data_IF_179460773579
#
_entry.id   IF_179460773579
#
_cell.length_a   1.000
_cell.length_b   1.000
_cell.length_c   1.000
_cell.angle_alpha   90.00
_cell.angle_beta   90.00
_cell.angle_gamma   90.00
#
_symmetry.space_group_name_H-M   'P 1'
#
loop_
_entity.id
_entity.type
_entity.pdbx_description
1 polymer ?
#
# COMPACT_ATOMS: atom_id res chain seq x y z
N UNK A 1 -16.87 -23.72 -23.21
CA UNK A 1 -15.51 -22.78 -22.64
C UNK A 1 -15.86 -21.91 -21.34
N UNK A 2 -15.22 -22.78 -20.19
CA UNK A 2 -15.63 -22.34 -18.92
C UNK A 2 -14.73 -21.31 -18.72
N UNK A 3 -14.82 -20.00 -18.52
CA UNK A 3 -14.51 -18.73 -18.18
C UNK A 3 -13.31 -19.06 -16.75
N UNK A 4 -12.28 -18.55 -16.39
CA UNK A 4 -12.01 -18.98 -15.28
C UNK A 4 -12.91 -18.03 -14.23
N UNK A 5 -13.05 -18.71 -13.03
CA UNK A 5 -13.53 -18.46 -12.23
C UNK A 5 -12.78 -16.90 -11.23
N UNK A 6 -12.62 -16.01 -12.05
CA UNK A 6 -11.75 -15.29 -11.04
C UNK A 6 -12.30 -14.65 -10.05
N UNK A 7 -11.96 -14.69 -8.48
CA UNK A 7 -12.50 -14.37 -7.72
C UNK A 7 -11.85 -13.23 -6.69
N UNK A 8 -12.19 -11.77 -6.64
CA UNK A 8 -11.79 -11.08 -5.96
C UNK A 8 -12.23 -10.20 -4.71
N UNK A 9 -11.75 -10.42 -4.34
CA UNK A 9 -12.34 -9.66 -2.30
C UNK A 9 -11.55 -8.65 -1.90
N UNK A 10 -12.14 -8.00 -1.24
CA UNK A 10 -11.49 -6.57 -0.21
C UNK A 10 -11.67 -7.25 1.22
N UNK A 11 -10.10 -6.82 1.74
CA UNK A 11 -9.95 -6.63 3.21
C UNK A 11 -9.32 -5.85 4.15
N UNK A 12 -9.41 -5.92 4.71
CA UNK A 12 -8.20 -4.91 5.92
C UNK A 12 -7.18 -5.94 5.92
N UNK A 13 -5.96 -5.15 6.08
CA UNK A 13 -4.59 -5.79 6.30
C UNK A 13 -4.04 -4.89 7.24
N UNK A 14 -3.45 -5.82 8.19
CA UNK A 14 -2.49 -5.31 9.28
C UNK A 14 -1.19 -5.16 9.25
N UNK A 15 -0.11 -4.49 9.39
CA UNK A 15 1.22 -5.02 9.58
C UNK A 15 2.28 -4.16 9.60
N UNK A 16 3.40 -3.79 9.95
CA UNK A 16 3.90 -3.54 10.52
C UNK A 16 5.14 -2.42 8.91
N UNK A 17 4.90 -1.39 8.95
CA UNK A 17 5.61 -0.34 8.13
C UNK A 17 7.00 0.10 8.18
N UNK A 18 7.44 0.39 8.02
CA UNK A 18 8.85 0.69 8.12
C UNK A 18 8.96 1.63 7.35
N UNK A 19 9.80 3.28 7.31
CA UNK A 19 10.10 4.05 6.59
C UNK A 19 11.21 5.10 7.52
N UNK A 20 12.35 5.41 6.76
CA UNK A 20 13.50 6.34 7.55
C UNK A 20 13.48 5.76 8.51
N UNK A 21 13.34 4.11 8.74
CA UNK A 21 14.00 3.39 10.52
C UNK A 21 12.79 3.66 11.34
N UNK A 22 11.64 4.29 10.95
CA UNK A 22 11.03 4.45 11.92
C UNK A 22 9.72 3.35 11.57
N UNK A 23 9.14 2.51 12.65
CA UNK A 23 8.21 1.30 12.78
C UNK A 23 6.82 1.61 13.01
N UNK A 24 6.06 1.66 12.61
CA UNK A 24 4.50 2.02 12.73
C UNK A 24 3.50 0.84 12.32
N UNK A 25 2.66 0.34 13.02
CA UNK A 25 1.46 -0.81 12.68
C UNK A 25 0.83 0.01 11.81
N UNK A 26 0.52 -0.34 10.74
CA UNK A 26 -0.94 0.20 9.72
C UNK A 26 -2.01 -1.02 9.62
N UNK A 27 -3.24 -0.41 9.14
CA UNK A 27 -4.25 -1.09 8.67
C UNK A 27 -4.59 -0.19 7.56
N UNK A 28 -4.97 -1.31 6.27
CA UNK A 28 -4.98 -0.85 4.98
C UNK A 28 -5.94 -1.55 4.16
N UNK A 29 -6.82 -1.31 3.08
CA UNK A 29 -7.87 -2.03 2.49
C UNK A 29 -6.93 -2.26 1.30
N UNK A 30 -7.11 -3.98 1.10
CA UNK A 30 -6.28 -4.60 -0.15
C UNK A 30 -7.43 -5.36 -1.25
N UNK A 31 -7.29 -5.12 -2.33
CA UNK A 31 -8.15 -6.18 -3.24
C UNK A 31 -6.99 -6.97 -3.63
N UNK A 32 -7.72 -8.51 -3.24
CA UNK A 32 -6.91 -9.37 -4.27
C UNK A 32 -7.87 -10.69 -4.73
N UNK A 33 -6.69 -11.10 -6.11
CA UNK A 33 -7.60 -11.53 -7.21
C UNK A 33 -6.86 -12.72 -7.29
N UNK A 34 -7.79 -14.30 -7.25
CA UNK A 34 -6.72 -15.06 -7.76
C UNK A 34 -7.13 -15.64 -9.29
N UNK A 35 -6.00 -16.08 -9.67
CA UNK A 35 -6.39 -16.53 -11.42
C UNK A 35 -4.77 -17.00 -11.35
N UNK A 36 -5.28 -18.58 -11.95
CA UNK A 36 -4.22 -19.16 -12.80
C UNK A 36 -2.85 -19.53 -12.07
N UNK A 37 -3.35 -19.63 -10.36
CA UNK A 37 -2.21 -20.02 -9.88
C UNK A 37 -1.48 -19.02 -9.46
N UNK A 38 -1.88 -17.61 -9.30
CA UNK A 38 -0.77 -16.28 -8.89
C UNK A 38 -1.70 -15.84 -7.94
N UNK A 39 -1.83 -15.43 -6.65
CA UNK A 39 -2.41 -14.03 -5.83
C UNK A 39 -1.86 -13.02 -6.31
N UNK A 40 -2.93 -11.91 -7.04
CA UNK A 40 -2.46 -10.76 -7.21
C UNK A 40 -3.21 -10.12 -5.79
N UNK A 41 -2.09 -9.15 -5.23
CA UNK A 41 -2.88 -8.15 -4.55
C UNK A 41 -2.35 -6.40 -5.03
N UNK A 42 -3.68 -5.85 -5.21
CA UNK A 42 -3.70 -4.12 -5.03
C UNK A 42 -4.32 -3.63 -3.64
N UNK A 43 -3.18 -2.30 -3.58
CA UNK A 43 -3.36 -1.68 -2.28
C UNK A 43 -2.73 -0.08 -1.96
N UNK A 44 -3.04 0.40 -1.35
CA UNK A 44 -2.72 1.28 -1.02
C UNK A 44 -2.35 1.93 0.16
N UNK A 45 -1.53 2.50 0.88
CA UNK A 45 -1.39 3.34 2.32
C UNK A 45 -1.09 4.45 2.18
N UNK A 46 -1.79 5.11 2.61
CA UNK A 46 -2.04 6.90 2.63
C UNK A 46 -1.13 7.14 4.01
N UNK A 47 0.16 7.97 4.02
CA UNK A 47 1.18 8.16 5.20
C UNK A 47 1.22 9.70 4.96
N UNK A 48 1.45 9.94 6.45
CA UNK A 48 1.88 11.39 7.13
C UNK A 48 3.18 11.37 6.90
N UNK A 49 3.82 12.24 6.63
CA UNK A 49 5.40 12.03 6.31
C UNK A 49 6.25 12.20 7.71
N UNK A 50 5.87 13.43 8.36
CA UNK A 50 6.19 13.38 9.64
C UNK A 50 6.17 12.29 10.92
N UNK A 51 5.11 10.94 10.37
CA UNK A 51 5.26 9.81 11.65
C UNK A 51 6.09 8.95 11.13
N UNK A 52 6.56 8.83 10.06
CA UNK A 52 8.06 8.31 10.30
C UNK A 52 9.45 9.57 9.96
N UNK A 53 9.31 10.22 10.63
CA UNK A 53 10.09 11.72 10.71
C UNK A 53 10.99 12.09 9.44
N UNK A 54 10.03 12.16 8.69
CA UNK A 54 10.37 12.88 7.44
C UNK A 54 9.77 14.21 7.26
N UNK A 55 11.01 15.34 7.13
CA UNK A 55 10.66 16.62 6.99
C UNK A 55 10.37 16.54 5.57
N UNK A 56 9.18 18.18 6.37
CA UNK A 56 8.28 18.48 4.76
C UNK A 56 9.95 19.55 4.29
N UNK A 57 9.88 19.43 2.88
CA UNK A 57 10.96 20.43 2.08
C UNK A 57 10.75 21.08 1.46
N UNK A 58 9.88 21.75 1.97
CA UNK A 58 8.91 23.05 1.56
C UNK A 58 9.69 24.22 2.22
N UNK A 59 9.76 25.65 1.45
CA UNK A 59 11.04 26.94 1.38
C UNK A 59 9.88 27.85 0.74
N UNK A 60 10.63 29.11 1.12
CA UNK A 60 9.69 30.42 0.95
C UNK A 60 9.15 30.47 -0.56
N UNK A 61 9.45 29.19 -1.19
CA UNK A 61 9.45 29.58 -2.89
C UNK A 61 8.75 28.41 -3.62
N UNK A 62 8.59 27.35 -2.71
CA UNK A 62 8.01 25.86 -3.15
C UNK A 62 7.31 25.54 -2.02
N UNK A 63 6.36 24.34 -1.93
CA UNK A 63 5.53 23.95 -1.30
C UNK A 63 5.57 22.77 -1.38
N UNK A 64 5.47 21.44 -0.68
CA UNK A 64 5.23 20.18 -0.69
C UNK A 64 4.21 19.57 0.25
N UNK A 65 3.03 18.70 -0.50
CA UNK A 65 2.11 18.55 0.52
C UNK A 65 2.81 17.37 1.22
N UNK A 66 1.95 16.98 3.18
CA UNK A 66 2.76 16.57 4.22
C UNK A 66 2.56 14.80 4.28
N UNK A 67 1.65 14.37 3.06
CA UNK A 67 0.66 13.07 2.56
C UNK A 67 1.54 12.43 1.36
N UNK A 68 1.54 11.30 1.40
CA UNK A 68 1.91 10.27 0.21
C UNK A 68 1.10 9.26 0.16
N UNK A 69 0.59 8.67 -0.95
CA UNK A 69 0.27 7.37 -1.28
C UNK A 69 1.41 6.25 -1.78
N UNK A 70 1.19 5.45 -1.17
CA UNK A 70 2.32 4.37 -0.69
C UNK A 70 1.32 3.02 -1.66
N UNK A 71 1.78 2.92 -3.19
CA UNK A 71 0.73 2.28 -4.58
C UNK A 71 1.65 0.88 -4.22
N UNK A 72 1.39 -0.15 -4.23
CA UNK A 72 1.73 -1.35 -5.08
C UNK A 72 0.64 -2.56 -5.14
N UNK A 73 1.47 -3.04 -6.26
CA UNK A 73 0.62 -4.31 -6.93
C UNK A 73 1.78 -5.68 -6.63
N UNK A 74 1.31 -6.36 -5.89
CA UNK A 74 2.26 -7.81 -5.79
C UNK A 74 0.97 -8.64 -6.29
N UNK A 75 2.03 -9.49 -6.45
CA UNK A 75 2.14 -11.36 -7.50
C UNK A 75 2.59 -11.91 -6.91
N UNK A 76 1.81 -12.84 -6.09
CA UNK A 76 2.52 -14.34 -4.79
C UNK A 76 2.07 -15.58 -6.09
N UNK A 77 3.63 -16.09 -5.97
CA UNK A 77 3.30 -17.59 -6.82
C UNK A 77 3.66 -18.30 -5.80
N UNK A 78 3.47 -19.95 -5.65
CA UNK A 78 3.77 -21.15 -4.66
C UNK A 78 5.30 -21.30 -4.84
#
# INVERSE_FOLDING_TARGET
MRRPRRSRYQHLATGDLTLHGVTRAVTFEVTTEYASNVIGVLGSIDIAFADYGIANPSNAFVSTGDTGLLEFVLAFER
#
